data_IF_773284414722
#
_entry.id   IF_773284414722
#
_cell.length_a   1.000
_cell.length_b   1.000
_cell.length_c   1.000
_cell.angle_alpha   90.00
_cell.angle_beta   90.00
_cell.angle_gamma   90.00
#
_symmetry.space_group_name_H-M   'P 1'
#
loop_
_entity.id
_entity.type
_entity.pdbx_description
1 polymer ?
2 non-polymer ?
3 non-polymer ?
4 water ?
#
# COMPACT_ATOMS: atom_id res chain seq x y z
N UNK A 1 17.58 3.97 8.45
CA UNK A 1 17.49 3.50 9.85
C UNK A 1 17.06 4.62 10.81
N UNK A 2 16.00 4.36 11.57
CA UNK A 2 15.43 5.27 12.59
C UNK A 2 14.28 4.50 13.28
N UNK A 3 13.18 5.16 13.67
CA UNK A 3 11.99 4.42 14.15
C UNK A 3 11.30 3.69 13.01
N UNK A 4 11.34 2.37 13.06
CA UNK A 4 10.81 1.51 12.00
C UNK A 4 9.69 0.63 12.56
N UNK A 5 8.64 1.26 13.09
CA UNK A 5 7.49 0.54 13.62
C UNK A 5 6.32 0.74 12.66
N UNK A 6 5.63 -0.35 12.32
CA UNK A 6 4.48 -0.31 11.41
C UNK A 6 3.30 -1.10 11.97
N UNK A 7 2.14 -0.48 11.99
CA UNK A 7 0.87 -1.20 12.20
C UNK A 7 0.31 -1.46 10.82
N UNK A 8 0.17 -2.74 10.48
CA UNK A 8 -0.24 -3.18 9.16
C UNK A 8 -1.60 -3.89 9.28
N UNK A 9 -2.62 -3.35 8.63
CA UNK A 9 -4.02 -3.80 8.72
C UNK A 9 -4.47 -4.31 7.34
N UNK A 10 -4.52 -5.63 7.22
CA UNK A 10 -4.73 -6.29 5.95
C UNK A 10 -5.24 -7.71 6.17
N UNK A 11 -5.57 -8.35 5.08
CA UNK A 11 -5.92 -9.74 5.04
C UNK A 11 -4.75 -10.69 5.40
N UNK A 12 -5.12 -11.91 5.78
CA UNK A 12 -4.16 -12.98 6.01
C UNK A 12 -4.71 -14.27 5.44
N UNK A 13 -3.87 -14.99 4.70
CA UNK A 13 -4.16 -16.32 4.17
C UNK A 13 -3.14 -17.33 4.71
N UNK A 14 -3.59 -18.55 5.00
CA UNK A 14 -2.70 -19.64 5.38
C UNK A 14 -1.78 -20.01 4.24
N UNK A 15 -2.34 -20.23 3.06
CA UNK A 15 -1.55 -20.54 1.88
C UNK A 15 -1.52 -19.38 0.87
N UNK A 16 -0.32 -19.10 0.37
CA UNK A 16 -0.09 -18.09 -0.66
C UNK A 16 0.51 -16.83 -0.08
N UNK A 17 0.86 -15.92 -0.98
CA UNK A 17 1.53 -14.68 -0.57
C UNK A 17 0.70 -13.49 -1.01
N UNK A 18 -0.19 -13.09 -0.11
CA UNK A 18 -1.05 -11.92 -0.28
C UNK A 18 -1.23 -11.30 1.08
N UNK A 19 -1.67 -10.06 1.10
CA UNK A 19 -2.04 -9.41 2.34
C UNK A 19 -0.87 -9.30 3.28
N UNK A 20 -1.15 -9.46 4.58
CA UNK A 20 -0.13 -9.34 5.60
C UNK A 20 1.02 -10.32 5.46
N UNK A 21 0.78 -11.51 4.89
CA UNK A 21 1.90 -12.44 4.68
C UNK A 21 2.85 -11.86 3.62
N UNK A 22 2.27 -11.33 2.55
CA UNK A 22 3.05 -10.69 1.48
C UNK A 22 3.80 -9.43 1.91
N UNK A 23 3.21 -8.64 2.80
CA UNK A 23 3.79 -7.37 3.24
C UNK A 23 4.80 -7.52 4.36
N UNK A 24 4.57 -8.46 5.27
CA UNK A 24 5.29 -8.47 6.52
C UNK A 24 6.76 -8.87 6.33
N UNK A 25 7.02 -9.87 5.51
CA UNK A 25 8.38 -10.32 5.33
C UNK A 25 9.29 -9.22 4.70
N UNK A 26 8.85 -8.60 3.60
CA UNK A 26 9.70 -7.52 3.05
C UNK A 26 10.01 -6.42 4.05
N UNK A 27 9.02 -6.03 4.84
CA UNK A 27 9.22 -5.04 5.86
C UNK A 27 10.22 -5.49 6.93
N UNK A 28 10.09 -6.73 7.38
CA UNK A 28 10.98 -7.26 8.42
C UNK A 28 12.43 -7.37 7.90
N UNK A 29 12.55 -7.76 6.64
CA UNK A 29 13.82 -7.83 5.96
C UNK A 29 14.55 -6.48 5.94
N UNK A 30 13.76 -5.40 5.81
CA UNK A 30 14.27 -4.04 5.90
C UNK A 30 14.31 -3.49 7.34
N UNK A 31 14.13 -4.35 8.35
CA UNK A 31 14.35 -3.95 9.75
C UNK A 31 13.12 -3.42 10.49
N UNK A 32 11.93 -3.62 9.93
CA UNK A 32 10.73 -3.02 10.50
C UNK A 32 10.08 -3.97 11.49
N UNK A 33 9.66 -3.43 12.62
CA UNK A 33 8.80 -4.13 13.57
C UNK A 33 7.33 -3.97 13.12
N UNK A 34 6.78 -5.06 12.58
CA UNK A 34 5.44 -5.06 12.02
C UNK A 34 4.45 -5.63 13.04
N UNK A 35 3.52 -4.78 13.50
CA UNK A 35 2.36 -5.19 14.28
C UNK A 35 1.21 -5.39 13.33
N UNK A 36 0.72 -6.62 13.22
CA UNK A 36 -0.25 -6.98 12.21
C UNK A 36 -1.65 -7.09 12.82
N UNK A 37 -2.64 -6.59 12.09
CA UNK A 37 -4.06 -6.91 12.38
C UNK A 37 -4.61 -7.58 11.16
N UNK A 38 -5.01 -8.82 11.31
CA UNK A 38 -5.49 -9.63 10.21
C UNK A 38 -6.99 -9.48 10.09
N UNK A 39 -7.42 -8.74 9.07
CA UNK A 39 -8.83 -8.39 8.87
C UNK A 39 -9.66 -9.59 8.46
N UNK A 40 -9.02 -10.55 7.82
CA UNK A 40 -9.57 -11.87 7.60
C UNK A 40 -8.46 -12.89 7.80
N UNK A 41 -8.85 -14.12 8.15
CA UNK A 41 -7.91 -15.23 8.22
C UNK A 41 -8.46 -16.37 7.40
N UNK A 42 -8.11 -16.37 6.12
CA UNK A 42 -8.65 -17.33 5.15
C UNK A 42 -7.63 -18.42 4.78
N UNK A 43 -8.10 -19.44 4.07
CA UNK A 43 -7.28 -20.57 3.67
C UNK A 43 -6.33 -20.19 2.53
N UNK A 44 -6.83 -19.33 1.65
CA UNK A 44 -6.07 -18.88 0.49
C UNK A 44 -6.75 -17.67 -0.17
N UNK A 45 -6.07 -17.12 -1.17
CA UNK A 45 -6.63 -16.02 -1.94
C UNK A 45 -7.59 -16.58 -2.98
N UNK A 46 -8.27 -15.67 -3.68
CA UNK A 46 -9.13 -16.01 -4.81
C UNK A 46 -8.33 -16.75 -5.87
N UNK A 47 -9.02 -17.49 -6.73
CA UNK A 47 -8.38 -18.27 -7.80
C UNK A 47 -8.59 -19.77 -7.66
N UNK A 48 -8.52 -20.25 -6.42
CA UNK A 48 -8.69 -21.67 -6.13
C UNK A 48 -10.17 -22.10 -6.18
N UNK A 49 -10.43 -23.40 -6.42
CA UNK A 49 -11.82 -23.90 -6.39
C UNK A 49 -12.59 -23.45 -5.15
N UNK A 50 -11.90 -23.47 -4.00
CA UNK A 50 -12.53 -23.25 -2.70
C UNK A 50 -11.78 -22.19 -1.86
N UNK A 51 -12.53 -21.31 -1.20
CA UNK A 51 -11.97 -20.41 -0.20
C UNK A 51 -12.81 -20.49 1.08
N UNK A 52 -12.14 -20.63 2.22
CA UNK A 52 -12.78 -20.71 3.53
C UNK A 52 -12.02 -19.92 4.56
N UNK A 53 -12.69 -19.60 5.66
CA UNK A 53 -12.03 -19.01 6.83
C UNK A 53 -12.88 -17.96 7.52
N UNK A 54 -12.25 -17.29 8.49
CA UNK A 54 -12.92 -16.35 9.36
C UNK A 54 -12.73 -14.90 8.89
N UNK A 55 -13.78 -14.09 9.05
CA UNK A 55 -13.73 -12.68 8.69
C UNK A 55 -13.97 -11.89 9.96
N UNK A 56 -13.11 -10.91 10.19
CA UNK A 56 -13.19 -10.16 11.44
C UNK A 56 -14.50 -9.34 11.44
N UNK A 57 -15.23 -9.41 12.54
CA UNK A 57 -16.41 -8.55 12.79
C UNK A 57 -15.99 -7.24 13.42
N UNK A 58 -16.93 -6.30 13.50
CA UNK A 58 -16.68 -5.00 14.10
C UNK A 58 -16.40 -5.15 15.58
N UNK A 59 -17.21 -5.97 16.25
CA UNK A 59 -17.01 -6.32 17.64
C UNK A 59 -15.59 -6.87 17.96
N UNK A 60 -15.10 -7.77 17.11
CA UNK A 60 -13.78 -8.38 17.28
C UNK A 60 -12.68 -7.32 17.10
N UNK A 61 -12.78 -6.56 16.01
CA UNK A 61 -11.86 -5.46 15.78
C UNK A 61 -11.80 -4.54 16.99
N UNK A 62 -12.96 -3.97 17.37
CA UNK A 62 -13.02 -3.11 18.55
C UNK A 62 -12.39 -3.75 19.78
N UNK A 63 -12.62 -5.04 19.99
CA UNK A 63 -12.15 -5.70 21.20
C UNK A 63 -10.63 -5.84 21.19
N UNK A 64 -10.10 -6.28 20.04
CA UNK A 64 -8.65 -6.31 19.82
C UNK A 64 -8.07 -4.95 20.14
N UNK A 65 -8.67 -3.92 19.55
CA UNK A 65 -8.15 -2.56 19.67
C UNK A 65 -8.16 -2.01 21.10
N UNK A 66 -9.10 -2.47 21.94
CA UNK A 66 -9.10 -2.12 23.36
C UNK A 66 -7.78 -2.45 24.04
N UNK A 67 -7.25 -3.63 23.72
CA UNK A 67 -6.01 -4.10 24.30
C UNK A 67 -4.83 -3.28 23.78
N UNK A 68 -4.82 -3.11 22.47
CA UNK A 68 -3.79 -2.32 21.81
C UNK A 68 -3.73 -0.90 22.36
N UNK A 69 -4.90 -0.27 22.53
CA UNK A 69 -4.99 1.09 23.09
C UNK A 69 -4.62 1.11 24.57
N UNK A 70 -5.20 0.20 25.35
CA UNK A 70 -5.00 0.17 26.80
C UNK A 70 -3.52 0.05 27.18
N UNK A 71 -2.77 -0.73 26.38
CA UNK A 71 -1.36 -1.01 26.68
C UNK A 71 -0.41 0.02 26.09
N UNK A 72 -0.95 1.13 25.59
CA UNK A 72 -0.19 2.23 25.01
C UNK A 72 0.65 1.83 23.79
N UNK A 73 0.18 0.89 22.97
CA UNK A 73 0.92 0.51 21.76
C UNK A 73 0.72 1.53 20.63
N UNK A 74 -0.37 2.29 20.69
CA UNK A 74 -0.70 3.20 19.60
C UNK A 74 0.33 4.33 19.47
N UNK A 75 0.91 4.74 20.59
CA UNK A 75 1.91 5.81 20.58
C UNK A 75 3.21 5.45 19.87
N UNK A 76 3.44 4.17 19.59
CA UNK A 76 4.73 3.73 19.11
C UNK A 76 4.74 3.26 17.67
N UNK A 77 3.72 3.67 16.90
CA UNK A 77 3.72 3.38 15.48
C UNK A 77 4.17 4.61 14.68
N UNK A 78 5.25 4.45 13.93
CA UNK A 78 5.72 5.50 13.03
C UNK A 78 4.97 5.43 11.70
N UNK A 79 4.49 4.23 11.35
CA UNK A 79 3.76 4.00 10.13
C UNK A 79 2.44 3.25 10.39
N UNK A 80 1.44 3.59 9.61
CA UNK A 80 0.26 2.73 9.45
C UNK A 80 0.12 2.35 7.99
N UNK A 81 -0.06 1.05 7.76
CA UNK A 81 -0.23 0.51 6.42
C UNK A 81 -1.55 -0.22 6.37
N UNK A 82 -2.44 0.18 5.46
CA UNK A 82 -3.67 -0.56 5.24
C UNK A 82 -3.72 -1.15 3.83
N UNK A 83 -4.26 -2.35 3.76
CA UNK A 83 -4.43 -3.07 2.51
C UNK A 83 -5.87 -3.54 2.38
N UNK A 84 -6.03 -4.81 2.04
CA UNK A 84 -7.35 -5.39 1.80
C UNK A 84 -8.10 -5.49 3.11
N UNK A 85 -9.26 -4.81 3.17
CA UNK A 85 -10.17 -4.83 4.34
C UNK A 85 -11.60 -5.24 3.97
N UNK A 86 -12.15 -4.66 2.89
CA UNK A 86 -13.52 -4.96 2.44
C UNK A 86 -14.55 -5.14 3.56
N UNK A 87 -14.77 -4.09 4.34
CA UNK A 87 -15.79 -4.09 5.38
C UNK A 87 -16.05 -2.63 5.70
N UNK A 88 -17.26 -2.16 5.41
CA UNK A 88 -17.61 -0.74 5.56
C UNK A 88 -17.37 -0.24 6.98
N UNK A 89 -17.73 -1.05 7.97
CA UNK A 89 -17.65 -0.62 9.37
C UNK A 89 -16.19 -0.50 9.82
N UNK A 90 -15.34 -1.41 9.34
CA UNK A 90 -13.93 -1.48 9.79
C UNK A 90 -13.07 -0.46 9.05
N UNK A 91 -13.18 -0.43 7.73
CA UNK A 91 -12.50 0.63 6.97
C UNK A 91 -13.03 1.97 7.52
N UNK A 92 -14.31 1.95 7.90
CA UNK A 92 -14.92 3.08 8.56
C UNK A 92 -14.34 3.33 9.94
N UNK A 93 -14.07 2.25 10.66
CA UNK A 93 -13.37 2.32 11.96
C UNK A 93 -11.89 2.75 11.85
N UNK A 94 -11.25 2.47 10.72
CA UNK A 94 -9.82 2.79 10.59
C UNK A 94 -9.57 4.30 10.65
N UNK A 95 -10.53 5.09 10.14
CA UNK A 95 -10.52 6.54 10.30
C UNK A 95 -10.25 6.92 11.74
N UNK A 96 -10.89 6.20 12.65
CA UNK A 96 -10.67 6.40 14.09
C UNK A 96 -9.31 5.87 14.52
N UNK A 97 -8.97 4.64 14.11
CA UNK A 97 -7.66 4.06 14.45
C UNK A 97 -6.52 4.99 14.03
N UNK A 98 -6.59 5.52 12.80
CA UNK A 98 -5.65 6.52 12.31
C UNK A 98 -5.63 7.76 13.17
N UNK A 99 -6.81 8.30 13.50
CA UNK A 99 -6.88 9.57 14.24
C UNK A 99 -6.36 9.45 15.68
N UNK A 100 -6.57 8.29 16.32
CA UNK A 100 -6.03 8.07 17.68
C UNK A 100 -4.50 8.08 17.65
N UNK A 101 -3.92 7.43 16.64
CA UNK A 101 -2.46 7.37 16.52
C UNK A 101 -1.88 8.77 16.24
N UNK A 102 -2.40 9.48 15.25
CA UNK A 102 -1.82 10.78 14.86
C UNK A 102 -1.76 11.77 16.03
N UNK A 103 -2.84 11.87 16.79
CA UNK A 103 -2.86 12.79 17.95
C UNK A 103 -1.88 12.32 19.03
N UNK A 104 -1.84 11.02 19.33
CA UNK A 104 -0.87 10.48 20.27
C UNK A 104 0.57 10.85 19.85
N UNK A 105 0.86 10.69 18.57
CA UNK A 105 2.19 10.94 18.04
C UNK A 105 2.55 12.43 18.08
N UNK A 106 1.62 13.27 17.65
CA UNK A 106 1.86 14.71 17.56
C UNK A 106 2.14 15.31 18.95
N UNK A 107 1.42 14.84 19.95
CA UNK A 107 1.62 15.29 21.33
C UNK A 107 3.01 14.99 21.89
N UNK A 108 3.69 13.97 21.36
CA UNK A 108 5.07 13.68 21.77
C UNK A 108 6.10 14.13 20.74
N UNK A 109 5.67 14.99 19.82
CA UNK A 109 6.50 15.56 18.75
C UNK A 109 7.16 14.51 17.84
N UNK A 110 6.44 13.42 17.56
CA UNK A 110 6.89 12.40 16.61
C UNK A 110 5.97 12.37 15.40
N UNK A 111 6.44 11.76 14.32
CA UNK A 111 5.70 11.81 13.06
C UNK A 111 4.87 10.54 12.86
N UNK A 112 3.95 10.64 11.92
CA UNK A 112 3.19 9.50 11.49
C UNK A 112 3.02 9.57 9.99
N UNK A 113 3.23 8.42 9.35
CA UNK A 113 2.99 8.30 7.94
C UNK A 113 1.98 7.16 7.69
N UNK A 114 0.84 7.52 7.10
CA UNK A 114 -0.21 6.58 6.78
C UNK A 114 -0.16 6.33 5.28
N UNK A 115 0.16 5.08 4.93
CA UNK A 115 0.14 4.61 3.54
C UNK A 115 -1.08 3.72 3.35
N UNK A 116 -1.99 4.19 2.49
CA UNK A 116 -3.25 3.53 2.19
C UNK A 116 -3.23 2.91 0.82
N UNK A 117 -3.30 1.59 0.79
CA UNK A 117 -3.48 0.88 -0.43
C UNK A 117 -4.97 0.56 -0.49
N UNK A 118 -5.71 1.27 -1.35
CA UNK A 118 -7.17 1.22 -1.32
C UNK A 118 -7.68 0.02 -2.11
N UNK A 119 -7.46 -1.18 -1.58
CA UNK A 119 -7.71 -2.39 -2.33
C UNK A 119 -9.21 -2.59 -2.55
N UNK A 120 -9.61 -2.57 -3.81
CA UNK A 120 -10.99 -2.83 -4.24
C UNK A 120 -10.93 -3.59 -5.57
N UNK A 130 -18.67 -1.52 -3.61
CA UNK A 130 -19.90 -1.58 -2.83
C UNK A 130 -20.11 -0.28 -2.04
N UNK A 131 -20.55 -0.37 -0.79
CA UNK A 131 -20.50 0.76 0.17
C UNK A 131 -19.07 0.97 0.68
N UNK A 132 -18.19 0.02 0.38
CA UNK A 132 -16.75 0.14 0.61
C UNK A 132 -16.11 1.34 -0.12
N UNK A 133 -16.62 1.68 -1.31
CA UNK A 133 -16.13 2.83 -2.06
C UNK A 133 -16.34 4.11 -1.29
N UNK A 134 -17.57 4.33 -0.81
CA UNK A 134 -17.89 5.56 -0.06
C UNK A 134 -17.00 5.66 1.17
N UNK A 135 -16.79 4.53 1.84
CA UNK A 135 -15.93 4.49 3.01
C UNK A 135 -14.46 4.83 2.68
N UNK A 136 -13.97 4.33 1.55
CA UNK A 136 -12.60 4.70 1.12
C UNK A 136 -12.49 6.19 0.78
N UNK A 137 -13.52 6.74 0.16
CA UNK A 137 -13.53 8.16 -0.12
C UNK A 137 -13.37 8.98 1.14
N UNK A 138 -13.88 8.46 2.26
CA UNK A 138 -13.72 9.11 3.56
C UNK A 138 -12.35 8.85 4.22
N UNK A 139 -11.75 7.69 3.96
CA UNK A 139 -10.47 7.34 4.60
C UNK A 139 -9.26 7.92 3.86
N UNK A 140 -9.29 7.89 2.54
CA UNK A 140 -8.15 8.30 1.74
C UNK A 140 -7.66 9.73 2.04
N UNK A 141 -8.58 10.67 2.35
CA UNK A 141 -8.13 12.02 2.70
C UNK A 141 -7.15 12.11 3.86
N UNK A 142 -7.13 11.09 4.70
CA UNK A 142 -6.23 11.07 5.85
C UNK A 142 -4.84 10.46 5.50
N UNK A 143 -4.72 9.87 4.33
CA UNK A 143 -3.47 9.23 3.89
C UNK A 143 -2.39 10.25 3.53
N UNK A 144 -1.15 9.93 3.85
CA UNK A 144 0.02 10.66 3.37
C UNK A 144 0.43 10.15 1.98
N UNK A 145 0.30 8.84 1.80
CA UNK A 145 0.59 8.18 0.54
C UNK A 145 -0.57 7.24 0.19
N UNK A 146 -1.03 7.26 -1.06
CA UNK A 146 -1.99 6.29 -1.57
C UNK A 146 -1.42 5.61 -2.80
N UNK A 147 -1.73 4.32 -2.95
CA UNK A 147 -1.16 3.50 -4.03
C UNK A 147 -2.25 2.77 -4.86
N UNK A 148 -3.18 3.53 -5.45
CA UNK A 148 -4.23 2.92 -6.25
C UNK A 148 -3.71 2.27 -7.52
N UNK A 149 -4.27 1.13 -7.92
CA UNK A 149 -4.10 0.70 -9.29
C UNK A 149 -5.02 1.59 -10.15
N UNK A 150 -4.98 1.43 -11.45
CA UNK A 150 -5.79 2.29 -12.32
C UNK A 150 -7.30 2.14 -12.07
N UNK A 151 -7.74 0.94 -11.75
CA UNK A 151 -9.16 0.69 -11.50
C UNK A 151 -9.60 1.44 -10.25
N UNK A 152 -8.82 1.33 -9.18
CA UNK A 152 -9.12 2.01 -7.92
C UNK A 152 -9.04 3.53 -8.04
N UNK A 153 -8.10 4.02 -8.84
CA UNK A 153 -8.00 5.47 -9.10
C UNK A 153 -9.24 5.95 -9.87
N UNK A 154 -9.68 5.15 -10.85
CA UNK A 154 -10.90 5.44 -11.62
C UNK A 154 -12.17 5.46 -10.75
N UNK A 155 -12.29 4.48 -9.86
CA UNK A 155 -13.44 4.39 -8.96
C UNK A 155 -13.51 5.54 -7.98
N UNK A 156 -12.40 5.81 -7.32
CA UNK A 156 -12.37 6.85 -6.30
C UNK A 156 -12.55 8.24 -6.90
N UNK A 157 -11.86 8.52 -8.00
CA UNK A 157 -11.85 9.89 -8.56
C UNK A 157 -13.06 10.20 -9.45
N UNK A 158 -13.68 9.17 -10.03
CA UNK A 158 -14.75 9.38 -11.02
C UNK A 158 -14.23 9.54 -12.43
N UNK A 159 -12.89 9.51 -12.56
CA UNK A 159 -12.23 9.69 -13.85
C UNK A 159 -11.60 8.38 -14.32
N UNK A 160 -11.97 7.92 -15.51
CA UNK A 160 -11.47 6.68 -16.02
C UNK A 160 -10.01 6.87 -16.39
N UNK A 161 -9.14 6.10 -15.72
CA UNK A 161 -7.69 6.19 -15.91
C UNK A 161 -7.27 5.26 -17.04
N UNK A 162 -7.18 5.84 -18.23
CA UNK A 162 -6.85 5.14 -19.47
C UNK A 162 -5.37 5.35 -19.82
N UNK A 163 -4.86 6.55 -19.55
CA UNK A 163 -3.53 6.99 -20.01
C UNK A 163 -2.93 8.01 -19.04
N UNK A 164 -1.82 8.64 -19.43
CA UNK A 164 -1.12 9.61 -18.57
C UNK A 164 -2.01 10.81 -18.20
N UNK A 165 -2.66 11.38 -19.21
CA UNK A 165 -3.50 12.57 -19.01
C UNK A 165 -4.62 12.34 -18.02
N UNK A 166 -5.29 11.20 -18.16
CA UNK A 166 -6.39 10.85 -17.27
C UNK A 166 -5.85 10.47 -15.89
N UNK A 167 -4.71 9.78 -15.87
CA UNK A 167 -4.01 9.45 -14.61
C UNK A 167 -3.72 10.71 -13.79
N UNK A 168 -3.34 11.77 -14.49
CA UNK A 168 -3.04 13.05 -13.85
C UNK A 168 -4.30 13.70 -13.29
N UNK A 169 -5.41 13.65 -14.04
CA UNK A 169 -6.68 14.19 -13.52
C UNK A 169 -7.17 13.40 -12.29
N UNK A 170 -7.01 12.08 -12.34
CA UNK A 170 -7.31 11.22 -11.18
C UNK A 170 -6.45 11.62 -9.97
N UNK A 171 -5.16 11.76 -10.18
CA UNK A 171 -4.24 12.15 -9.11
C UNK A 171 -4.60 13.53 -8.52
N UNK A 172 -5.05 14.46 -9.34
CA UNK A 172 -5.52 15.76 -8.84
C UNK A 172 -6.67 15.61 -7.85
N UNK A 173 -7.60 14.71 -8.14
CA UNK A 173 -8.70 14.44 -7.21
C UNK A 173 -8.19 14.05 -5.81
N UNK A 174 -7.19 13.19 -5.76
CA UNK A 174 -6.59 12.79 -4.50
C UNK A 174 -5.94 13.97 -3.78
N UNK A 175 -5.21 14.81 -4.51
CA UNK A 175 -4.58 15.97 -3.86
C UNK A 175 -5.66 16.90 -3.33
N UNK A 176 -6.74 17.07 -4.08
CA UNK A 176 -7.81 17.97 -3.68
C UNK A 176 -8.47 17.53 -2.40
N UNK A 177 -8.55 16.23 -2.15
CA UNK A 177 -9.20 15.76 -0.91
C UNK A 177 -8.19 15.65 0.26
N UNK A 178 -6.91 15.91 -0.02
CA UNK A 178 -5.92 16.09 1.04
C UNK A 178 -4.65 15.26 0.94
N UNK A 179 -4.51 14.39 -0.06
CA UNK A 179 -3.39 13.44 -0.11
C UNK A 179 -2.11 14.04 -0.73
N UNK A 180 -1.01 14.04 0.01
CA UNK A 180 0.24 14.66 -0.47
C UNK A 180 0.90 13.85 -1.59
N UNK A 181 1.04 12.55 -1.39
CA UNK A 181 1.77 11.68 -2.31
C UNK A 181 0.85 10.64 -2.97
N UNK A 182 0.76 10.67 -4.29
CA UNK A 182 -0.12 9.76 -5.02
C UNK A 182 0.65 8.93 -6.03
N UNK A 183 0.56 7.60 -5.91
CA UNK A 183 1.16 6.74 -6.92
C UNK A 183 0.04 5.95 -7.62
N UNK A 184 -0.10 6.18 -8.92
CA UNK A 184 -0.98 5.36 -9.74
C UNK A 184 -0.07 4.34 -10.43
N UNK A 185 -0.18 3.09 -9.97
CA UNK A 185 0.86 2.08 -10.15
C UNK A 185 1.07 1.58 -11.55
N UNK A 186 0.03 1.66 -12.38
CA UNK A 186 0.17 1.37 -13.78
C UNK A 186 -1.07 1.71 -14.55
N UNK A 187 -0.84 1.87 -15.84
CA UNK A 187 -1.85 1.88 -16.86
C UNK A 187 -1.08 1.46 -18.10
N UNK A 188 -1.77 0.90 -19.08
CA UNK A 188 -1.13 0.40 -20.29
C UNK A 188 -1.29 1.39 -21.42
N UNK A 192 4.66 1.22 -25.78
CA UNK A 192 3.28 1.69 -25.86
C UNK A 192 2.28 0.58 -25.51
N UNK A 193 2.56 -0.67 -25.97
CA UNK A 193 1.92 -1.89 -25.42
C UNK A 193 2.82 -2.79 -24.57
N UNK A 194 4.10 -2.89 -24.95
CA UNK A 194 5.05 -3.80 -24.28
C UNK A 194 5.58 -3.25 -22.93
N UNK A 195 5.01 -2.12 -22.49
CA UNK A 195 5.39 -1.46 -21.24
C UNK A 195 4.16 -1.07 -20.43
N UNK A 196 4.36 -0.97 -19.11
CA UNK A 196 3.39 -0.35 -18.23
C UNK A 196 3.98 0.99 -17.81
N UNK A 197 3.16 2.04 -17.83
CA UNK A 197 3.56 3.37 -17.33
C UNK A 197 2.92 3.65 -15.97
N UNK A 198 3.67 4.31 -15.08
CA UNK A 198 3.14 4.75 -13.80
C UNK A 198 3.27 6.25 -13.65
N UNK A 199 2.51 6.80 -12.70
CA UNK A 199 2.54 8.21 -12.36
C UNK A 199 2.75 8.39 -10.87
N UNK A 200 3.69 9.25 -10.50
CA UNK A 200 3.84 9.69 -9.14
C UNK A 200 3.56 11.18 -9.18
N UNK A 201 2.65 11.62 -8.31
CA UNK A 201 2.29 13.03 -8.23
C UNK A 201 2.38 13.46 -6.78
N UNK A 202 3.08 14.56 -6.51
CA UNK A 202 3.25 15.08 -5.14
C UNK A 202 2.80 16.54 -5.03
N UNK A 203 2.02 16.84 -3.99
CA UNK A 203 1.57 18.20 -3.71
C UNK A 203 1.59 18.37 -2.21
N UNK A 204 2.59 19.09 -1.70
CA UNK A 204 2.82 19.16 -0.25
C UNK A 204 1.92 20.17 0.49
N UNK A 205 0.74 20.46 -0.03
CA UNK A 205 -0.21 21.36 0.64
C UNK A 205 -1.06 22.16 -0.32
N UNK A 206 -2.19 22.67 0.19
CA UNK A 206 -3.12 23.51 -0.60
C UNK A 206 -2.38 24.56 -1.42
N UNK A 207 -1.54 25.31 -0.73
CA UNK A 207 -0.72 26.38 -1.32
C UNK A 207 0.68 25.82 -1.57
N UNK A 208 0.74 24.80 -2.42
CA UNK A 208 1.97 24.16 -2.83
C UNK A 208 1.81 23.73 -4.30
N UNK A 209 2.88 23.89 -5.09
CA UNK A 209 2.81 23.55 -6.50
C UNK A 209 2.97 22.03 -6.68
N UNK A 210 2.19 21.45 -7.58
CA UNK A 210 2.22 20.01 -7.82
C UNK A 210 3.41 19.70 -8.72
N UNK A 211 4.12 18.62 -8.40
CA UNK A 211 5.16 18.09 -9.29
C UNK A 211 4.79 16.66 -9.66
N UNK A 212 5.04 16.29 -10.91
CA UNK A 212 4.71 14.95 -11.40
C UNK A 212 5.95 14.27 -11.92
N UNK A 213 5.95 12.94 -11.81
CA UNK A 213 6.98 12.10 -12.37
C UNK A 213 6.33 10.92 -13.09
N UNK A 214 6.97 10.43 -14.13
CA UNK A 214 6.50 9.23 -14.77
C UNK A 214 7.67 8.35 -15.17
N UNK A 215 7.41 7.06 -15.25
CA UNK A 215 8.40 6.07 -15.68
C UNK A 215 7.65 4.87 -16.22
N UNK A 216 8.41 3.89 -16.72
CA UNK A 216 7.84 2.69 -17.28
C UNK A 216 8.56 1.47 -16.71
N UNK A 217 7.89 0.33 -16.77
CA UNK A 217 8.48 -0.96 -16.48
C UNK A 217 8.05 -1.96 -17.57
N UNK A 218 8.92 -2.92 -17.92
CA UNK A 218 8.52 -3.90 -18.93
C UNK A 218 7.30 -4.70 -18.49
N UNK A 219 6.33 -4.82 -19.39
CA UNK A 219 5.12 -5.62 -19.16
C UNK A 219 5.42 -7.10 -19.36
N UNK A 220 5.00 -7.93 -18.40
CA UNK A 220 5.18 -9.38 -18.49
C UNK A 220 3.80 -10.06 -18.49
N UNK A 221 3.56 -10.90 -19.50
CA UNK A 221 2.25 -11.53 -19.70
C UNK A 221 1.94 -12.52 -18.57
N UNK A 222 0.67 -12.64 -18.26
CA UNK A 222 0.18 -13.47 -17.16
C UNK A 222 -0.27 -12.62 -15.99
N UNK A 223 -0.79 -13.27 -14.96
CA UNK A 223 -1.17 -12.60 -13.71
C UNK A 223 -0.29 -13.10 -12.58
N UNK A 224 0.05 -12.21 -11.65
CA UNK A 224 0.91 -12.55 -10.53
C UNK A 224 0.24 -12.03 -9.26
N UNK A 225 0.02 -12.93 -8.32
CA UNK A 225 -0.74 -12.59 -7.13
C UNK A 225 0.14 -11.86 -6.10
N UNK A 226 -0.46 -10.89 -5.41
CA UNK A 226 0.23 -10.19 -4.33
C UNK A 226 1.18 -9.05 -4.72
N UNK A 227 1.25 -8.70 -6.01
CA UNK A 227 2.15 -7.64 -6.50
C UNK A 227 1.87 -6.29 -5.82
N UNK A 228 0.59 -5.91 -5.73
CA UNK A 228 0.23 -4.66 -5.08
C UNK A 228 0.60 -4.62 -3.60
N UNK A 229 0.38 -5.73 -2.92
CA UNK A 229 0.72 -5.84 -1.51
C UNK A 229 2.25 -5.71 -1.26
N UNK A 230 3.05 -6.39 -2.08
CA UNK A 230 4.51 -6.32 -1.97
C UNK A 230 4.99 -4.92 -2.37
N UNK A 231 4.40 -4.35 -3.41
CA UNK A 231 4.77 -2.98 -3.82
C UNK A 231 4.63 -1.99 -2.67
N UNK A 232 3.45 -1.98 -2.04
CA UNK A 232 3.18 -1.04 -0.96
C UNK A 232 4.14 -1.22 0.20
N UNK A 233 4.47 -2.47 0.51
CA UNK A 233 5.36 -2.78 1.61
C UNK A 233 6.77 -2.29 1.30
N UNK A 234 7.22 -2.52 0.07
CA UNK A 234 8.55 -2.06 -0.34
C UNK A 234 8.63 -0.52 -0.41
N UNK A 235 7.54 0.10 -0.87
CA UNK A 235 7.47 1.55 -0.93
C UNK A 235 7.66 2.16 0.44
N UNK A 236 6.91 1.65 1.42
CA UNK A 236 7.08 2.06 2.82
C UNK A 236 8.53 1.93 3.23
N UNK A 237 9.07 0.72 3.08
CA UNK A 237 10.44 0.43 3.50
C UNK A 237 11.46 1.39 2.83
N UNK A 238 11.40 1.49 1.50
CA UNK A 238 12.34 2.35 0.75
C UNK A 238 12.12 3.85 0.99
N UNK A 239 10.88 4.24 1.31
CA UNK A 239 10.58 5.64 1.61
C UNK A 239 11.21 6.10 2.91
N UNK A 240 11.57 5.17 3.79
CA UNK A 240 12.15 5.55 5.08
C UNK A 240 13.41 6.44 4.95
N UNK A 241 14.32 6.11 4.06
CA UNK A 241 15.57 6.91 3.94
C UNK A 241 15.93 7.30 2.50
N UNK A 242 15.08 6.97 1.54
CA UNK A 242 15.26 7.42 0.18
C UNK A 242 14.18 8.43 -0.12
N UNK A 243 14.51 9.40 -1.00
CA UNK A 243 13.43 10.26 -1.47
C UNK A 243 12.34 9.44 -2.16
N UNK A 244 11.10 9.91 -2.11
CA UNK A 244 9.97 9.15 -2.64
C UNK A 244 10.13 8.67 -4.09
N UNK A 245 10.67 9.52 -4.97
CA UNK A 245 10.83 9.15 -6.38
C UNK A 245 11.79 7.98 -6.55
N UNK A 246 12.89 8.03 -5.80
CA UNK A 246 13.85 6.92 -5.72
C UNK A 246 13.20 5.70 -5.10
N UNK A 247 12.40 5.91 -4.05
CA UNK A 247 11.71 4.79 -3.38
C UNK A 247 10.71 4.07 -4.30
N UNK A 248 10.00 4.84 -5.11
CA UNK A 248 9.10 4.28 -6.12
C UNK A 248 9.88 3.46 -7.15
N UNK A 249 10.98 4.01 -7.62
CA UNK A 249 11.85 3.31 -8.58
C UNK A 249 12.35 1.97 -8.05
N UNK A 250 12.87 1.97 -6.82
CA UNK A 250 13.33 0.71 -6.20
C UNK A 250 12.21 -0.32 -5.97
N UNK A 251 11.03 0.15 -5.61
CA UNK A 251 9.87 -0.73 -5.42
C UNK A 251 9.45 -1.35 -6.74
N UNK A 252 9.41 -0.54 -7.80
CA UNK A 252 9.06 -1.02 -9.12
C UNK A 252 10.07 -2.05 -9.58
N UNK A 253 11.34 -1.82 -9.24
CA UNK A 253 12.42 -2.75 -9.57
C UNK A 253 12.30 -4.09 -8.84
N UNK A 254 11.97 -4.04 -7.54
CA UNK A 254 11.76 -5.28 -6.76
C UNK A 254 10.72 -6.13 -7.46
N UNK A 255 9.57 -5.55 -7.77
CA UNK A 255 8.49 -6.27 -8.43
C UNK A 255 8.93 -6.81 -9.79
N UNK A 256 9.59 -5.97 -10.58
CA UNK A 256 10.05 -6.37 -11.91
C UNK A 256 10.95 -7.61 -11.83
N UNK A 257 11.88 -7.65 -10.88
CA UNK A 257 12.76 -8.80 -10.71
C UNK A 257 12.04 -10.04 -10.14
N UNK A 258 11.11 -9.83 -9.22
CA UNK A 258 10.36 -10.94 -8.64
C UNK A 258 9.48 -11.61 -9.69
N UNK A 259 8.85 -10.80 -10.53
CA UNK A 259 7.99 -11.32 -11.58
C UNK A 259 8.78 -12.10 -12.62
N UNK A 260 10.02 -11.70 -12.85
CA UNK A 260 10.94 -12.42 -13.74
C UNK A 260 11.46 -13.71 -13.09
N UNK A 261 11.71 -13.66 -11.79
CA UNK A 261 12.18 -14.82 -11.05
C UNK A 261 11.17 -15.98 -11.01
N UNK A 262 9.87 -15.66 -10.96
CA UNK A 262 8.83 -16.70 -11.02
C UNK A 262 8.52 -17.19 -12.43
N UNK A 263 9.02 -16.50 -13.45
CA UNK A 263 8.94 -17.00 -14.84
C UNK A 263 9.84 -18.23 -15.06
N UNK A 264 10.74 -18.50 -14.11
CA UNK A 264 11.56 -19.72 -14.13
C UNK A 264 11.01 -20.75 -13.14
N UNK A 275 -2.55 -17.97 -12.13
CA UNK A 275 -2.02 -16.72 -11.60
C UNK A 275 -1.16 -17.01 -10.38
N UNK A 276 0.15 -17.14 -10.58
CA UNK A 276 1.01 -17.81 -9.60
C UNK A 276 1.82 -16.91 -8.66
N UNK A 277 2.37 -17.53 -7.62
CA UNK A 277 2.95 -16.82 -6.47
C UNK A 277 4.28 -16.15 -6.82
N UNK A 278 4.55 -15.03 -6.16
CA UNK A 278 5.90 -14.46 -6.14
C UNK A 278 6.65 -15.19 -5.04
N UNK A 279 7.85 -15.63 -5.34
CA UNK A 279 8.68 -16.31 -4.36
C UNK A 279 9.64 -15.27 -3.77
N UNK A 280 9.15 -14.48 -2.82
CA UNK A 280 9.96 -13.42 -2.20
C UNK A 280 11.01 -14.06 -1.28
N UNK A 281 10.59 -15.12 -0.59
CA UNK A 281 11.42 -15.80 0.39
C UNK A 281 12.66 -16.42 -0.28
N UNK A 282 12.49 -16.91 -1.51
CA UNK A 282 13.60 -17.40 -2.32
C UNK A 282 14.54 -16.30 -2.81
N UNK A 283 14.09 -15.05 -2.82
CA UNK A 283 14.93 -13.95 -3.36
C UNK A 283 15.05 -12.74 -2.45
N UNK A 284 15.57 -12.92 -1.23
CA UNK A 284 15.62 -11.83 -0.26
C UNK A 284 16.55 -10.69 -0.66
N UNK A 285 17.63 -11.00 -1.38
CA UNK A 285 18.54 -9.93 -1.81
C UNK A 285 17.87 -9.05 -2.86
N UNK A 286 16.91 -9.56 -3.60
CA UNK A 286 16.16 -8.71 -4.54
C UNK A 286 15.31 -7.67 -3.78
N UNK A 287 14.67 -8.09 -2.71
CA UNK A 287 13.86 -7.20 -1.89
C UNK A 287 14.72 -6.16 -1.16
N UNK A 288 15.88 -6.57 -0.68
CA UNK A 288 16.77 -5.69 0.06
C UNK A 288 17.47 -4.72 -0.89
N UNK A 289 17.98 -5.27 -1.99
CA UNK A 289 18.88 -4.55 -2.91
C UNK A 289 18.53 -4.80 -4.37
N UNK A 290 17.42 -4.22 -4.87
CA UNK A 290 17.13 -4.43 -6.28
C UNK A 290 18.24 -3.83 -7.17
N UNK A 291 18.56 -4.53 -8.25
CA UNK A 291 19.66 -4.11 -9.13
C UNK A 291 19.15 -3.47 -10.41
N UNK A 292 17.95 -3.82 -10.84
CA UNK A 292 17.32 -3.22 -12.03
C UNK A 292 17.03 -1.75 -11.75
N UNK A 293 17.29 -0.87 -12.73
CA UNK A 293 17.07 0.56 -12.52
C UNK A 293 15.76 0.96 -13.22
N UNK A 294 14.88 1.61 -12.46
CA UNK A 294 13.68 2.20 -13.01
C UNK A 294 13.82 3.70 -12.83
N UNK A 295 13.80 4.40 -13.96
CA UNK A 295 13.90 5.85 -13.99
C UNK A 295 12.53 6.41 -13.67
N UNK A 296 12.46 7.22 -12.61
CA UNK A 296 11.25 7.96 -12.27
C UNK A 296 11.49 9.40 -12.69
N UNK A 297 11.07 9.73 -13.90
CA UNK A 297 11.48 10.96 -14.56
C UNK A 297 10.49 12.10 -14.32
N UNK A 298 10.97 13.25 -13.83
CA UNK A 298 10.10 14.44 -13.69
C UNK A 298 9.40 14.84 -14.98
N UNK A 299 8.20 15.41 -14.85
CA UNK A 299 7.45 16.03 -15.95
C UNK A 299 7.47 17.55 -15.81
#
# INVERSE_FOLDING_TARGET
>A
MSEKTVLSIQSFVTHGYVGNKAATFPLQLHGFDVDGINTVCLSNHSGYPVIRGHRMSLQEYDELMEGVRANNFLSNYRYILTGYINNVDIIGRIRDTLKEVRELREKEDKKLTFICDPVMGDDGIMYCKKEVLDAYRELVPLADIVTPNYFEASLLSGVTVNDLSSAILAADWFHNCGVAHVIIKSFREQENPTHLRFLYSVKEGSEAAVRRFSGVVPYHEGRYTGTGDVFAACLLAFSHSHPMDVAIGKSMAVLQELIIATRKEGGDGKSSLKSRELRVVASPQVVLQPSTVVDVKPIS
#
